data_IF_382259419336
#
_entry.id   IF_382259419336
#
_cell.length_a   1.000
_cell.length_b   1.000
_cell.length_c   1.000
_cell.angle_alpha   90.00
_cell.angle_beta   90.00
_cell.angle_gamma   90.00
#
_symmetry.space_group_name_H-M   'P 1'
#
loop_
_entity.id
_entity.type
_entity.pdbx_description
1 polymer ?
#
# COMPACT_ATOMS: atom_id res chain seq x y z
N UNK A 1 -3.01 -1.05 -9.86
CA UNK A 1 -2.50 -0.95 -8.73
C UNK A 1 -2.72 0.03 -7.63
N UNK A 2 -2.39 -0.43 -6.44
CA UNK A 2 -3.57 0.20 -4.92
C UNK A 2 -2.02 0.59 -4.39
N UNK A 3 -2.70 1.82 -3.68
CA UNK A 3 -1.38 2.72 -3.02
C UNK A 3 -2.26 3.34 -1.89
N UNK A 4 -1.88 3.76 -0.93
CA UNK A 4 -2.57 4.59 0.10
C UNK A 4 -2.04 5.89 -0.05
N UNK A 5 -2.86 7.19 -0.08
CA UNK A 5 -2.82 8.64 0.02
C UNK A 5 -1.66 9.40 0.57
N UNK A 6 -1.04 8.39 1.50
CA UNK A 6 0.05 9.01 2.93
C UNK A 6 1.16 8.40 2.42
N UNK A 7 1.42 7.23 1.50
CA UNK A 7 2.81 7.07 0.28
C UNK A 7 3.72 7.77 0.71
N UNK A 8 5.10 7.95 1.19
CA UNK A 8 6.08 8.81 0.82
C UNK A 8 6.25 8.45 -0.59
N UNK A 9 6.78 10.16 -1.19
CA UNK A 9 7.37 9.78 -2.70
C UNK A 9 8.10 9.01 -3.01
N UNK A 10 9.05 8.50 -2.72
CA UNK A 10 9.56 7.75 -3.04
C UNK A 10 8.53 6.24 -3.70
N UNK A 11 7.62 5.98 -2.59
CA UNK A 11 6.66 4.39 -2.69
C UNK A 11 5.34 5.42 -3.79
N UNK A 12 5.82 6.04 -4.13
CA UNK A 12 4.60 6.80 -5.09
C UNK A 12 4.90 7.19 -6.67
N UNK A 13 6.40 8.21 -6.78
CA UNK A 13 6.68 8.43 -7.78
C UNK A 13 7.26 7.78 -9.03
N UNK A 14 7.86 6.25 -8.44
CA UNK A 14 7.84 4.94 -9.81
C UNK A 14 6.93 4.56 -10.13
N UNK A 15 5.84 4.29 -9.29
CA UNK A 15 4.77 3.85 -10.03
C UNK A 15 3.74 4.87 -10.50
N UNK A 16 3.52 5.96 -10.91
CA UNK A 16 3.49 6.64 -11.40
C UNK A 16 4.03 6.89 -12.99
N UNK A 17 5.48 6.51 -12.81
CA UNK A 17 6.41 6.60 -14.05
C UNK A 17 6.22 5.17 -14.98
N UNK A 18 5.45 4.08 -14.06
CA UNK A 18 5.18 2.61 -14.49
C UNK A 18 3.51 3.01 -15.15
N UNK A 19 3.20 3.93 -14.89
CA UNK A 19 1.41 4.11 -15.54
C UNK A 19 1.56 5.13 -17.07
N UNK A 20 2.72 5.45 -16.77
CA UNK A 20 3.04 6.40 -18.27
C UNK A 20 3.77 5.64 -19.07
N UNK A 21 4.01 4.53 -19.48
CA UNK A 21 4.66 3.46 -19.74
C UNK A 21 3.64 2.49 -20.21
N UNK A 22 2.91 2.29 -19.32
CA UNK A 22 2.01 1.15 -20.00
C UNK A 22 0.28 1.45 -18.83
N UNK A 23 -0.92 0.94 -19.24
CA UNK A 23 -1.57 1.25 -19.35
C UNK A 23 -2.08 0.59 -18.08
N UNK A 24 -1.39 0.59 -17.01
CA UNK A 24 -1.79 0.05 -15.84
C UNK A 24 -2.27 1.39 -15.23
N UNK A 25 -3.72 1.83 -14.16
CA UNK A 25 -4.51 2.56 -13.51
C UNK A 25 -3.82 2.22 -12.12
N UNK A 26 -3.23 3.49 -11.47
CA UNK A 26 -2.97 3.60 -10.10
C UNK A 26 -4.40 4.01 -9.31
N UNK A 27 -4.89 3.11 -7.99
CA UNK A 27 -5.87 3.54 -7.45
C UNK A 27 -5.36 4.37 -6.24
N UNK A 28 -6.13 5.14 -5.39
CA UNK A 28 -5.05 5.69 -3.78
C UNK A 28 -6.52 5.68 -2.82
N UNK A 29 -5.96 4.97 -1.89
CA UNK A 29 -6.88 4.68 -0.37
C UNK A 29 -6.87 5.91 0.02
N UNK A 30 -8.05 6.58 0.41
CA UNK A 30 -7.93 7.45 1.15
C UNK A 30 -7.99 7.16 2.69
N UNK A 31 -7.45 8.01 3.46
CA UNK A 31 -7.30 8.19 4.81
C UNK A 31 -9.06 8.15 5.51
N UNK A 32 -9.64 7.11 6.40
CA UNK A 32 -10.34 7.34 6.85
C UNK A 32 -10.64 7.78 8.13
N UNK A 33 -11.19 6.83 9.24
CA UNK A 33 -10.67 7.32 10.87
C UNK A 33 -9.47 7.42 11.50
N UNK A 34 -8.81 8.38 12.29
CA UNK A 34 -7.72 8.73 12.61
C UNK A 34 -7.01 8.36 12.02
N UNK A 35 -6.88 9.43 11.17
CA UNK A 35 -6.02 9.39 9.93
C UNK A 35 -5.35 8.18 9.17
N UNK A 36 -5.80 6.48 9.74
CA UNK A 36 -5.49 5.80 9.13
C UNK A 36 -6.19 5.42 7.72
N UNK A 37 -5.47 4.51 6.54
CA UNK A 37 -5.74 4.67 5.51
C UNK A 37 -7.06 3.27 5.36
N UNK A 38 -8.28 3.79 5.15
CA UNK A 38 -9.42 3.20 5.39
C UNK A 38 -9.32 1.73 4.77
N UNK A 39 -9.46 0.48 5.95
CA UNK A 39 -9.16 -0.60 5.32
C UNK A 39 -10.54 -1.21 4.46
N UNK A 40 -11.86 -0.65 4.62
CA UNK A 40 -12.72 -0.92 4.21
C UNK A 40 -12.81 -0.45 2.32
N UNK A 41 -12.22 0.64 2.47
CA UNK A 41 -12.09 1.45 0.89
C UNK A 41 -10.69 0.37 0.43
N UNK A 42 -9.77 0.36 0.87
CA UNK A 42 -8.71 -0.90 0.36
C UNK A 42 -9.43 -2.17 0.06
N UNK A 43 -9.92 -2.74 0.87
CA UNK A 43 -10.63 -3.84 0.97
C UNK A 43 -11.67 -4.00 -0.52
N UNK A 44 -12.43 -2.94 -0.89
CA UNK A 44 -13.27 -2.81 -2.16
C UNK A 44 -12.66 -2.54 -3.37
N UNK A 45 -11.03 -1.90 -3.13
CA UNK A 45 -10.91 -1.25 -4.03
C UNK A 45 -10.36 -2.50 -5.11
N UNK A 46 -10.16 -3.55 -4.08
CA UNK A 46 -9.75 -5.30 -5.13
C UNK A 46 -10.30 -5.72 -5.85
N UNK A 47 -9.52 -6.17 -6.99
CA UNK A 47 -10.01 -6.87 -8.14
C UNK A 47 -9.21 -8.26 -8.59
N UNK A 48 -9.82 -8.42 -9.57
CA UNK A 48 -8.88 -9.68 -10.49
C UNK A 48 -7.63 -8.97 -11.12
N UNK A 49 -8.20 -7.53 -11.77
CA UNK A 49 -6.87 -6.58 -12.56
C UNK A 49 -5.95 -6.00 -11.44
N UNK A 50 -5.94 -6.03 -10.06
CA UNK A 50 -5.01 -5.76 -9.41
C UNK A 50 -3.45 -6.65 -9.19
N UNK A 51 -2.76 -5.69 -10.16
CA UNK A 51 -1.69 -6.84 -10.03
C UNK A 51 -0.47 -6.30 -8.62
N UNK A 52 -0.63 -5.25 -7.88
CA UNK A 52 0.27 -5.25 -7.11
C UNK A 52 -0.15 -3.87 -6.21
N UNK A 53 0.14 -4.10 -5.16
CA UNK A 53 -0.23 -3.32 -3.89
C UNK A 53 1.03 -2.94 -3.37
N UNK A 54 1.22 -1.37 -2.89
CA UNK A 54 2.46 -0.29 -2.41
C UNK A 54 1.64 -0.20 -1.16
N UNK A 55 2.32 -0.47 -0.39
CA UNK A 55 2.13 0.17 1.34
C UNK A 55 3.21 0.17 1.96
N UNK A 56 2.85 1.30 3.06
CA UNK A 56 3.88 1.62 4.24
C UNK A 56 3.43 0.43 5.06
N UNK A 57 4.89 0.16 6.23
CA UNK A 57 4.17 -0.67 6.84
C UNK A 57 4.02 0.05 8.44
N UNK A 58 4.86 1.24 8.08
CA UNK A 58 4.80 2.58 9.35
C UNK A 58 4.98 3.85 8.45
N UNK A 59 3.83 4.69 8.33
CA UNK A 59 4.22 5.95 7.81
C UNK A 59 5.06 6.91 8.82
N UNK A 60 5.99 7.82 7.78
CA UNK A 60 6.50 8.43 8.60
C UNK A 60 6.39 10.47 8.43
N UNK A 61 4.83 10.70 8.43
CA UNK A 61 4.38 11.19 8.57
C UNK A 61 3.20 10.94 9.77
N UNK A 62 2.47 10.28 9.45
CA UNK A 62 1.36 10.08 10.78
C UNK A 62 1.76 8.85 11.57
N UNK A 63 3.12 8.46 11.54
CA UNK A 63 3.11 7.40 12.36
C UNK A 63 2.42 6.03 12.64
N UNK A 64 1.47 6.32 11.94
CA UNK A 64 0.71 4.96 11.87
C UNK A 64 0.60 3.61 11.15
N UNK A 65 0.38 2.59 12.08
CA UNK A 65 1.09 1.45 11.61
C UNK A 65 -0.19 0.42 10.77
N UNK A 66 0.37 -0.16 9.73
CA UNK A 66 -0.53 -0.81 8.62
C UNK A 66 -0.77 -2.12 8.74
N UNK A 67 -1.44 -2.93 9.21
CA UNK A 67 -1.78 -4.46 9.23
C UNK A 67 -1.38 -4.94 7.88
N UNK A 68 -0.10 -5.40 7.87
CA UNK A 68 0.63 -6.09 6.57
C UNK A 68 -0.07 -7.11 6.33
N UNK A 69 0.18 -8.03 7.70
CA UNK A 69 -0.10 -9.50 7.62
C UNK A 69 -1.60 -9.93 6.71
N UNK A 70 -2.67 -8.88 7.20
CA UNK A 70 -3.86 -8.70 6.20
C UNK A 70 -3.92 -8.22 4.98
N UNK A 71 -3.07 -7.47 4.86
CA UNK A 71 -3.17 -6.79 3.45
C UNK A 71 -2.63 -8.01 2.21
N UNK A 72 -1.33 -8.52 3.13
CA UNK A 72 -0.49 -9.51 2.11
C UNK A 72 -1.54 -10.69 2.00
N UNK A 73 -2.50 -11.18 2.64
CA UNK A 73 -3.15 -12.16 2.79
C UNK A 73 -4.72 -11.85 1.87
N UNK A 74 -4.98 -10.50 1.57
CA UNK A 74 -5.87 -10.35 1.06
C UNK A 74 -5.41 -9.72 -0.41
N UNK A 75 -4.63 -9.38 -0.51
CA UNK A 75 -3.69 -9.24 -1.89
C UNK A 75 -3.50 -10.65 -3.05
N UNK A 76 -2.88 -11.31 -2.09
CA UNK A 76 -2.79 -12.86 -2.62
C UNK A 76 -3.82 -13.75 -3.23
N UNK A 77 -5.30 -13.31 -2.51
CA UNK A 77 -6.51 -13.71 -2.98
C UNK A 77 -7.35 -13.12 -4.26
N UNK A 78 -6.62 -12.21 -4.70
CA UNK A 78 -6.60 -11.74 -5.94
C UNK A 78 -5.30 -12.03 -6.99
N UNK A 79 -4.39 -12.73 -6.32
CA UNK A 79 -3.05 -12.35 -7.45
C UNK A 79 -2.58 -11.55 -7.36
N UNK A 80 -2.49 -10.73 -6.59
CA UNK A 80 -1.64 -9.74 -6.67
C UNK A 80 -0.34 -9.94 -5.58
N UNK A 81 0.77 -9.35 -5.92
CA UNK A 81 1.87 -9.35 -5.50
C UNK A 81 1.74 -8.07 -4.88
N UNK A 82 2.42 -7.49 -3.26
CA UNK A 82 2.43 -6.48 -2.24
C UNK A 82 3.91 -6.12 -2.41
N UNK A 83 4.03 -4.56 -2.26
CA UNK A 83 5.47 -4.18 -1.95
C UNK A 83 5.20 -3.26 -0.24
N UNK A 84 6.28 -3.52 0.77
CA UNK A 84 5.80 -3.02 2.01
C UNK A 84 7.13 -1.73 1.88
N UNK A 85 6.72 -0.52 2.12
CA UNK A 85 7.83 0.35 2.57
C UNK A 85 8.19 -0.05 3.98
N UNK A 86 8.90 -1.04 3.91
CA UNK A 86 9.99 -0.48 5.73
C UNK A 86 10.41 0.38 6.01
N UNK A 87 11.02 1.64 5.52
CA UNK A 87 11.28 2.16 6.18
C UNK A 87 11.41 2.70 7.08
N UNK A 88 10.41 3.01 7.85
CA UNK A 88 10.23 3.68 9.25
C UNK A 88 10.02 2.44 9.95
N UNK A 89 9.57 0.83 9.81
CA UNK A 89 9.36 -0.14 10.68
C UNK A 89 10.69 -1.00 11.38
N UNK A 90 11.65 -1.09 10.27
CA UNK A 90 13.13 -2.02 9.82
C UNK A 90 13.54 -1.71 11.59
N UNK A 91 14.21 0.20 11.26
CA UNK A 91 15.08 0.46 12.21
C UNK A 91 13.98 0.60 13.83
N UNK A 92 12.73 0.37 13.65
CA UNK A 92 12.26 0.85 14.82
C UNK A 92 11.28 0.12 15.87
N UNK A 93 11.20 -1.42 14.87
CA UNK A 93 10.43 -2.82 15.67
C UNK A 93 11.07 -4.14 14.60
N UNK A 94 11.07 -5.39 16.03
CA UNK A 94 10.97 -6.37 14.73
C UNK A 94 10.16 -6.53 13.81
N UNK A 95 10.62 -6.85 12.55
CA UNK A 95 10.28 -7.13 10.85
C UNK A 95 10.70 -8.32 10.71
N UNK A 96 9.41 -9.91 10.57
CA UNK A 96 9.61 -11.10 10.34
C UNK A 96 9.38 -11.13 8.94
N UNK A 97 10.29 -11.73 7.81
CA UNK A 97 10.34 -11.97 6.74
C UNK A 97 10.51 -13.39 5.83
#
# INVERSE_FOLDING_TARGET
>A
MILTVVEHHSAIVPWQLVTERTDAVLKFVSLGEHDVPNSLDLKEMFSTKTKLVVTHHVSNVLASILPIEEVVGLAHRFGAKVLVDGCQSVPHMVVDV
#
